data_IF_353228754330
#
_entry.id   IF_353228754330
#
_cell.length_a   1.000
_cell.length_b   1.000
_cell.length_c   1.000
_cell.angle_alpha   90.00
_cell.angle_beta   90.00
_cell.angle_gamma   90.00
#
_symmetry.space_group_name_H-M   'P 1'
#
loop_
_entity.id
_entity.type
_entity.pdbx_description
1 polymer ?
#
# COMPACT_ATOMS: atom_id res chain seq x y z
N UNK A 1 7.26 -25.92 59.85
CA UNK A 1 6.34 -24.56 60.59
C UNK A 1 5.03 -24.37 59.93
N UNK A 2 3.82 -24.07 60.97
CA UNK A 2 2.58 -23.67 60.58
C UNK A 2 1.96 -23.45 59.35
N UNK A 3 0.70 -23.98 59.63
CA UNK A 3 -0.56 -24.36 60.07
C UNK A 3 -1.62 -25.53 59.31
N UNK A 4 -2.08 -26.77 60.16
CA UNK A 4 -3.78 -26.75 60.79
C UNK A 4 -4.89 -25.75 59.75
N UNK A 5 -5.86 -26.05 59.22
CA UNK A 5 -6.26 -27.69 59.22
C UNK A 5 -8.08 -27.63 58.91
N UNK A 6 -8.79 -28.57 58.89
CA UNK A 6 -10.14 -28.48 58.84
C UNK A 6 -11.20 -27.43 57.65
N UNK A 7 -12.48 -28.48 56.90
CA UNK A 7 -12.80 -29.65 57.77
C UNK A 7 -14.43 -29.83 56.97
N UNK A 8 -14.61 -31.01 56.99
CA UNK A 8 -15.72 -31.31 55.81
C UNK A 8 -16.85 -30.61 55.64
N UNK A 9 -17.35 -30.62 54.54
CA UNK A 9 -18.93 -31.64 54.70
C UNK A 9 -19.53 -31.07 53.40
N UNK A 10 -20.61 -32.06 52.83
CA UNK A 10 -21.80 -31.79 52.06
C UNK A 10 -21.56 -32.73 50.55
N UNK A 11 -22.02 -33.80 50.55
CA UNK A 11 -22.48 -34.75 49.34
C UNK A 11 -24.17 -33.85 49.30
N UNK A 12 -24.35 -33.78 47.94
CA UNK A 12 -25.70 -34.61 47.38
C UNK A 12 -25.52 -34.64 45.95
N UNK A 13 -26.06 -36.13 45.55
CA UNK A 13 -26.15 -36.78 44.54
C UNK A 13 -27.19 -36.39 43.32
N UNK A 14 -26.61 -37.33 42.39
CA UNK A 14 -28.30 -37.38 42.07
C UNK A 14 -28.23 -36.10 39.92
N UNK A 15 -28.02 -36.51 39.28
CA UNK A 15 -28.85 -38.03 38.68
C UNK A 15 -28.10 -37.68 36.79
N UNK A 16 -27.71 -39.32 36.37
CA UNK A 16 -28.05 -39.77 35.63
C UNK A 16 -27.60 -39.69 34.03
N UNK A 17 -27.03 -39.91 32.82
CA UNK A 17 -26.41 -40.24 31.89
C UNK A 17 -28.22 -40.20 31.00
N UNK A 18 -28.22 -39.72 30.16
CA UNK A 18 -28.80 -39.79 28.65
C UNK A 18 -28.34 -39.38 27.57
N UNK A 19 -28.03 -40.70 26.77
CA UNK A 19 -28.12 -40.63 25.70
C UNK A 19 -28.72 -39.53 24.70
N UNK A 20 -28.44 -38.69 23.62
CA UNK A 20 -29.45 -38.22 23.05
C UNK A 20 -29.26 -38.60 21.62
N UNK A 21 -30.23 -39.07 20.94
CA UNK A 21 -30.14 -39.96 19.15
C UNK A 21 -29.61 -38.55 18.29
N UNK A 22 -28.57 -38.80 17.29
CA UNK A 22 -28.45 -38.28 16.48
C UNK A 22 -29.91 -38.42 15.17
N UNK A 23 -30.48 -37.57 15.13
CA UNK A 23 -31.42 -37.15 14.17
C UNK A 23 -31.50 -36.29 13.01
N UNK A 24 -30.76 -36.89 11.72
CA UNK A 24 -30.92 -36.08 10.56
C UNK A 24 -31.83 -35.45 10.76
N UNK A 25 -32.33 -33.93 11.05
CA UNK A 25 -32.61 -33.54 10.22
C UNK A 25 -32.08 -32.76 8.71
N UNK A 26 -32.75 -32.91 7.95
CA UNK A 26 -32.74 -31.44 6.72
C UNK A 26 -32.69 -30.50 6.32
N UNK A 27 -31.94 -29.47 5.59
CA UNK A 27 -31.61 -28.23 6.42
C UNK A 27 -33.23 -27.42 5.53
N UNK A 28 -33.93 -27.28 6.42
CA UNK A 28 -34.99 -26.44 5.74
C UNK A 28 -34.32 -24.82 5.41
N UNK A 29 -34.93 -24.71 4.06
CA UNK A 29 -34.45 -23.30 3.36
C UNK A 29 -35.07 -22.28 3.89
N UNK A 30 -34.31 -22.31 5.22
CA UNK A 30 -34.34 -20.33 6.11
C UNK A 30 -34.30 -19.31 5.08
N UNK A 31 -35.00 -19.20 3.89
CA UNK A 31 -35.01 -17.49 3.32
C UNK A 31 -34.77 -16.99 4.41
N UNK A 32 -33.65 -16.59 5.18
CA UNK A 32 -33.39 -15.13 6.18
C UNK A 32 -33.49 -14.01 4.90
N UNK A 33 -34.20 -13.49 4.93
CA UNK A 33 -34.71 -12.29 4.80
C UNK A 33 -33.88 -11.66 5.57
N UNK A 34 -33.01 -11.11 5.64
CA UNK A 34 -31.88 -10.37 6.26
C UNK A 34 -32.57 -8.80 5.95
N UNK A 35 -33.93 -8.60 7.18
CA UNK A 35 -33.99 -7.28 6.93
C UNK A 35 -32.54 -6.17 7.20
N UNK A 36 -32.11 -5.38 6.40
CA UNK A 36 -30.91 -4.62 7.09
C UNK A 36 -32.02 -3.15 7.57
N UNK A 37 -31.85 -3.74 9.14
CA UNK A 37 -32.14 -2.70 9.64
C UNK A 37 -31.28 -1.05 9.37
N UNK A 38 -31.80 -0.19 9.09
CA UNK A 38 -30.91 0.99 8.61
C UNK A 38 -30.94 1.95 9.74
N UNK A 39 -29.41 1.74 10.70
CA UNK A 39 -28.87 2.11 11.41
C UNK A 39 -27.93 3.30 10.39
N UNK A 40 -27.25 4.69 11.48
CA UNK A 40 -26.42 4.68 10.32
C UNK A 40 -25.29 3.90 10.53
N UNK A 41 -24.26 3.74 9.19
CA UNK A 41 -23.60 2.92 8.98
C UNK A 41 -22.21 3.40 9.57
N UNK A 42 -21.58 3.35 10.92
CA UNK A 42 -20.95 3.38 11.44
C UNK A 42 -19.73 3.17 10.49
N UNK A 43 -18.40 4.00 10.55
CA UNK A 43 -17.72 4.52 9.47
C UNK A 43 -16.59 3.45 9.65
N UNK A 44 -16.61 2.60 10.57
CA UNK A 44 -15.32 1.64 11.34
C UNK A 44 -16.12 0.37 10.52
N UNK A 45 -17.81 0.24 9.78
CA UNK A 45 -18.01 -0.80 9.22
C UNK A 45 -17.87 -1.11 8.00
N UNK A 46 -18.02 0.09 7.52
CA UNK A 46 -17.95 0.36 6.02
C UNK A 46 -16.35 0.33 5.44
N UNK A 47 -15.14 1.14 6.58
CA UNK A 47 -14.11 0.34 6.40
C UNK A 47 -13.87 -0.94 6.37
N UNK A 48 -14.20 -1.63 7.12
CA UNK A 48 -13.92 -3.10 7.28
C UNK A 48 -14.33 -3.90 5.71
N UNK A 49 -15.50 -3.41 5.27
CA UNK A 49 -16.05 -4.16 4.17
C UNK A 49 -15.53 -3.19 2.88
N UNK A 50 -14.58 -2.02 2.66
CA UNK A 50 -13.90 -1.73 2.03
C UNK A 50 -12.45 -2.90 1.93
N UNK A 51 -12.23 -3.08 3.19
CA UNK A 51 -10.79 -3.40 3.08
C UNK A 51 -10.83 -5.26 3.06
N UNK A 52 -11.98 -5.68 3.15
CA UNK A 52 -12.59 -7.31 3.10
C UNK A 52 -12.31 -7.52 1.04
N UNK A 53 -12.56 -6.59 0.37
CA UNK A 53 -12.55 -7.02 -1.15
C UNK A 53 -11.05 -6.69 -1.58
N UNK A 54 -10.76 -7.44 -2.39
CA UNK A 54 -9.29 -7.33 -2.60
C UNK A 54 -8.96 -6.02 -3.79
N UNK A 55 -10.09 -5.94 -4.45
CA UNK A 55 -9.73 -4.73 -5.67
C UNK A 55 -10.81 -4.35 -5.66
N UNK A 56 -11.15 -2.88 -4.41
CA UNK A 56 -12.25 -2.48 -4.62
C UNK A 56 -12.04 -0.90 -5.59
N UNK A 57 -11.10 -1.09 -5.66
CA UNK A 57 -10.94 0.53 -6.67
C UNK A 57 -10.88 0.05 -8.12
N UNK A 58 -10.78 -1.41 -8.59
CA UNK A 58 -10.57 -1.46 -9.52
C UNK A 58 -9.62 -1.72 -10.57
N UNK A 59 -8.28 -1.70 -9.59
CA UNK A 59 -6.68 -1.12 -9.73
C UNK A 59 -6.42 -1.96 -10.71
N UNK A 60 -6.70 -3.50 -11.27
CA UNK A 60 -6.36 -3.92 -12.01
C UNK A 60 -6.37 -3.92 -13.66
N UNK A 61 -7.89 -3.04 -13.23
CA UNK A 61 -7.78 -2.86 -14.52
C UNK A 61 -6.89 -1.44 -15.75
N UNK A 62 -6.44 -0.71 -14.79
CA UNK A 62 -5.23 0.38 -14.98
C UNK A 62 -4.36 0.30 -15.89
N UNK A 63 -4.06 -1.17 -15.73
CA UNK A 63 -2.53 -1.31 -17.21
C UNK A 63 -2.56 -2.93 -17.35
N UNK A 64 -1.98 -3.18 -18.40
CA UNK A 64 -1.77 -4.67 -18.86
C UNK A 64 -0.13 -4.78 -18.76
N UNK A 65 0.23 -6.37 -18.71
CA UNK A 65 1.45 -6.66 -19.23
C UNK A 65 2.47 -6.02 -20.47
N UNK A 66 1.21 -6.17 -21.47
CA UNK A 66 1.65 -5.31 -22.18
C UNK A 66 2.36 -3.58 -22.50
N UNK A 67 1.29 -3.04 -21.82
CA UNK A 67 1.63 -1.41 -21.37
C UNK A 67 2.84 -1.73 -20.93
N UNK A 68 3.21 -2.09 -19.83
CA UNK A 68 4.45 -2.52 -18.98
C UNK A 68 5.65 -2.46 -20.01
N UNK A 69 5.24 -3.25 -20.95
CA UNK A 69 6.28 -4.32 -21.57
C UNK A 69 6.37 -3.09 -22.60
N UNK A 70 5.39 -2.37 -23.33
CA UNK A 70 5.60 -0.81 -24.64
C UNK A 70 6.72 0.47 -23.67
N UNK A 71 5.90 0.32 -22.46
CA UNK A 71 6.69 1.32 -21.61
C UNK A 71 8.14 0.91 -21.38
N UNK A 72 8.66 0.18 -21.60
CA UNK A 72 9.95 -0.02 -21.43
C UNK A 72 10.51 -0.36 -20.26
N UNK A 73 9.23 -1.16 -19.14
CA UNK A 73 9.46 -1.49 -17.77
C UNK A 73 10.40 -2.97 -17.53
N UNK A 74 10.57 -3.26 -18.30
CA UNK A 74 11.39 -3.99 -18.29
C UNK A 74 13.28 -4.36 -18.36
N UNK A 75 13.42 -3.08 -18.87
CA UNK A 75 14.37 -3.00 -18.90
C UNK A 75 15.37 -2.43 -17.38
N UNK A 76 16.73 -3.30 -17.03
CA UNK A 76 17.44 -3.11 -16.11
C UNK A 76 18.85 -3.02 -16.95
N UNK A 77 19.24 -2.49 -15.62
CA UNK A 77 20.75 -2.62 -15.83
C UNK A 77 21.85 -3.37 -15.99
N UNK A 78 23.12 -3.18 -16.37
CA UNK A 78 24.33 -4.54 -17.06
C UNK A 78 24.20 -4.84 -15.82
N UNK A 79 24.43 -6.33 -16.20
CA UNK A 79 24.79 -7.36 -15.06
C UNK A 79 25.76 -7.31 -13.67
N UNK A 80 26.98 -6.38 -14.22
CA UNK A 80 27.71 -5.83 -13.17
C UNK A 80 27.61 -4.77 -12.20
N UNK A 81 26.41 -4.36 -12.32
CA UNK A 81 25.97 -2.99 -11.29
C UNK A 81 24.11 -4.03 -10.65
N UNK A 82 24.04 -5.41 -10.94
CA UNK A 82 23.38 -5.88 -10.21
C UNK A 82 23.45 -5.68 -8.58
N UNK A 83 22.36 -5.39 -7.80
CA UNK A 83 22.20 -6.03 -6.37
C UNK A 83 21.90 -7.51 -5.93
N UNK A 84 22.50 -8.30 -5.20
CA UNK A 84 22.21 -9.41 -5.46
C UNK A 84 20.71 -9.70 -4.91
N UNK A 85 19.99 -8.46 -3.89
CA UNK A 85 18.94 -8.67 -3.43
C UNK A 85 17.39 -8.56 -4.71
N UNK A 86 18.00 -8.32 -5.60
CA UNK A 86 16.90 -7.74 -6.82
C UNK A 86 17.03 -9.02 -7.94
N UNK A 87 17.75 -9.94 -7.06
CA UNK A 87 17.46 -11.29 -8.53
C UNK A 87 16.48 -12.30 -8.33
N UNK A 88 15.60 -12.19 -7.04
CA UNK A 88 14.17 -12.85 -7.49
C UNK A 88 12.87 -11.94 -8.49
N UNK A 89 13.62 -11.17 -8.91
CA UNK A 89 12.86 -9.81 -9.72
C UNK A 89 13.09 -9.96 -11.26
N UNK A 90 14.35 -10.54 -10.96
CA UNK A 90 15.35 -10.60 -12.47
C UNK A 90 14.60 -11.57 -13.38
N UNK A 91 13.78 -11.50 -14.69
CA UNK A 91 13.51 -12.66 -15.29
C UNK A 91 15.21 -13.71 -15.95
N UNK A 92 15.83 -12.85 -16.38
CA UNK A 92 16.82 -13.14 -17.19
C UNK A 92 18.26 -11.96 -17.59
N UNK A 93 19.15 -12.38 -18.47
CA UNK A 93 19.96 -11.52 -19.14
C UNK A 93 20.11 -11.86 -20.61
N UNK A 94 20.22 -10.63 -21.35
CA UNK A 94 20.18 -10.81 -22.95
C UNK A 94 21.07 -9.65 -23.15
N UNK A 95 22.62 -10.04 -23.91
CA UNK A 95 23.67 -9.42 -23.98
C UNK A 95 24.34 -8.80 -22.87
N UNK A 96 24.01 -9.16 -21.57
CA UNK A 96 24.64 -8.58 -20.71
C UNK A 96 23.96 -7.18 -20.24
N UNK A 97 22.67 -7.48 -20.53
CA UNK A 97 21.50 -6.39 -20.10
C UNK A 97 20.59 -7.25 -19.28
N UNK A 98 20.05 -7.30 -18.09
CA UNK A 98 19.47 -7.32 -17.17
C UNK A 98 17.86 -7.18 -17.68
N UNK A 99 17.46 -8.22 -17.20
CA UNK A 99 15.68 -8.09 -17.71
C UNK A 99 14.90 -8.75 -16.42
N UNK A 100 14.40 -7.60 -15.85
CA UNK A 100 12.83 -7.85 -15.31
C UNK A 100 11.83 -8.54 -15.49
N UNK A 101 11.12 -9.87 -14.60
CA UNK A 101 9.90 -10.12 -14.89
C UNK A 101 8.74 -9.67 -14.51
N UNK A 102 7.81 -8.88 -16.00
CA UNK A 102 6.76 -8.26 -15.41
C UNK A 102 5.92 -8.73 -14.84
N UNK A 103 5.49 -9.87 -14.85
CA UNK A 103 4.18 -10.36 -14.16
C UNK A 103 4.23 -10.83 -12.88
N UNK A 104 6.27 -10.70 -11.68
CA UNK A 104 6.44 -10.31 -10.82
C UNK A 104 5.68 -8.38 -10.19
N UNK A 105 6.51 -7.69 -11.43
CA UNK A 105 6.81 -6.36 -11.75
C UNK A 105 5.17 -5.85 -11.18
N UNK A 106 3.74 -6.77 -12.33
CA UNK A 106 2.47 -6.28 -12.32
C UNK A 106 1.80 -6.68 -11.12
N UNK A 107 1.90 -7.67 -11.00
CA UNK A 107 1.87 -8.10 -9.19
C UNK A 107 1.95 -6.92 -7.94
N UNK A 108 3.13 -6.58 -8.30
CA UNK A 108 3.81 -5.45 -7.04
C UNK A 108 3.11 -4.15 -7.11
N UNK A 109 3.35 -3.62 -8.70
CA UNK A 109 2.77 -2.49 -8.63
C UNK A 109 1.33 -2.46 -8.91
N UNK A 110 0.19 -3.85 -8.90
CA UNK A 110 -1.08 -3.65 -8.81
C UNK A 110 -1.59 -3.78 -6.99
N UNK A 111 -0.35 -4.64 -5.95
CA UNK A 111 -0.69 -4.02 -4.87
C UNK A 111 -0.08 -2.22 -4.33
N UNK A 112 0.48 -2.13 -4.70
CA UNK A 112 1.13 -0.57 -4.63
C UNK A 112 0.00 -0.10 -4.60
N UNK A 113 -0.90 -0.17 -6.29
CA UNK A 113 -1.67 0.86 -6.26
C UNK A 113 -2.71 0.70 -5.55
N UNK A 114 -3.53 -0.59 -4.90
CA UNK A 114 -3.88 -0.63 -4.18
C UNK A 114 -4.09 0.11 -2.64
N UNK A 115 -2.88 0.26 -2.10
CA UNK A 115 -2.74 0.68 -1.37
C UNK A 115 -2.81 2.30 -1.20
N UNK A 116 -2.04 2.74 -2.59
CA UNK A 116 -2.01 4.13 -2.65
C UNK A 116 -3.56 4.51 -2.66
N UNK A 117 -4.37 3.83 -3.96
CA UNK A 117 -5.75 4.01 -3.15
C UNK A 117 -6.68 4.31 -1.82
N UNK A 118 -6.56 3.13 -1.46
CA UNK A 118 -6.97 2.95 0.11
C UNK A 118 -6.40 4.19 0.46
N UNK A 119 -4.92 4.76 0.93
CA UNK A 119 -4.89 5.98 1.81
C UNK A 119 -5.51 7.25 1.15
N UNK A 120 -5.66 7.09 -0.64
CA UNK A 120 -6.44 8.51 -1.13
C UNK A 120 -7.92 8.47 -0.15
N UNK A 121 -8.44 7.42 -0.46
CA UNK A 121 -9.85 7.21 0.10
C UNK A 121 -9.91 7.63 1.73
N UNK A 122 -8.81 7.89 2.32
CA UNK A 122 -8.80 7.71 4.04
C UNK A 122 -7.95 9.16 4.18
N UNK A 123 -8.27 10.05 2.98
CA UNK A 123 -7.93 11.45 2.75
C UNK A 123 -6.60 11.75 3.64
N UNK A 124 -5.55 10.46 3.25
CA UNK A 124 -4.20 10.18 3.71
C UNK A 124 -3.24 11.13 2.85
N UNK A 125 -2.60 11.74 3.78
CA UNK A 125 -1.44 12.94 2.74
C UNK A 125 -0.39 11.59 2.03
N UNK A 126 -0.17 11.87 0.41
CA UNK A 126 0.48 11.34 -0.34
C UNK A 126 1.53 12.30 -0.57
N UNK A 127 3.07 11.70 -0.84
CA UNK A 127 3.95 12.85 -0.95
C UNK A 127 5.14 11.99 -1.93
N UNK A 128 5.22 12.86 -3.44
CA UNK A 128 6.11 11.49 -4.87
C UNK A 128 7.61 12.36 -4.28
N UNK A 129 8.31 11.33 -4.46
CA UNK A 129 9.90 11.44 -4.58
C UNK A 129 10.61 11.14 -5.83
N UNK A 130 10.90 12.05 -6.06
CA UNK A 130 12.10 11.91 -7.42
C UNK A 130 13.03 12.62 -7.30
N UNK A 131 14.55 11.72 -7.52
CA UNK A 131 15.47 12.77 -7.20
C UNK A 131 16.45 12.78 -8.38
N UNK A 132 15.94 12.30 -9.91
CA UNK A 132 16.28 12.66 -11.27
C UNK A 132 15.85 13.34 -11.95
N UNK A 133 16.71 15.04 -11.96
CA UNK A 133 16.41 15.95 -12.54
C UNK A 133 15.32 16.05 -13.74
N UNK A 134 15.83 14.75 -15.11
CA UNK A 134 15.17 14.85 -16.13
C UNK A 134 13.82 14.35 -16.18
N UNK A 135 13.20 13.82 -14.92
CA UNK A 135 11.81 13.38 -14.56
C UNK A 135 10.98 14.88 -13.95
N UNK A 136 11.87 15.76 -13.02
CA UNK A 136 11.43 16.58 -12.15
C UNK A 136 9.83 16.90 -11.92
N UNK A 137 9.81 17.59 -13.83
CA UNK A 137 8.49 18.59 -13.99
C UNK A 137 7.48 18.09 -13.97
N UNK A 138 7.74 16.36 -14.14
CA UNK A 138 6.65 15.64 -15.13
C UNK A 138 5.96 14.90 -13.82
N UNK A 139 7.09 14.62 -12.50
CA UNK A 139 6.40 13.85 -11.58
C UNK A 139 5.35 15.47 -10.31
N UNK A 140 6.48 16.67 -10.91
CA UNK A 140 5.70 17.90 -10.00
C UNK A 140 4.20 17.99 -10.47
N UNK A 141 4.53 18.23 -11.89
CA UNK A 141 2.68 18.46 -12.51
C UNK A 141 2.34 17.22 -12.42
N UNK A 142 2.24 15.50 -12.48
CA UNK A 142 1.76 14.93 -12.31
C UNK A 142 0.70 14.72 -10.93
N UNK A 143 1.87 15.29 -9.75
CA UNK A 143 1.35 15.11 -8.46
C UNK A 143 0.28 16.32 -7.83
N UNK A 144 0.53 17.65 -9.00
CA UNK A 144 -0.41 18.65 -8.72
C UNK A 144 -1.58 18.43 -9.33
N UNK A 145 -1.36 17.81 -10.45
CA UNK A 145 -2.98 17.09 -11.30
C UNK A 145 -3.60 15.87 -10.03
N UNK A 146 -3.37 15.10 -9.28
CA UNK A 146 -3.57 14.67 -8.67
C UNK A 146 -4.31 15.22 -7.16
N UNK A 147 -3.64 16.35 -6.88
CA UNK A 147 -4.23 17.01 -5.66
C UNK A 147 -3.27 16.41 -4.42
N UNK A 148 -1.55 15.94 -4.90
CA UNK A 148 -0.88 15.34 -3.87
C UNK A 148 0.29 16.35 -3.82
N UNK A 149 1.28 16.48 -3.05
CA UNK A 149 2.76 16.79 -2.74
C UNK A 149 3.46 16.39 -3.57
N UNK A 150 4.77 16.29 -3.83
CA UNK A 150 5.67 16.10 -4.56
C UNK A 150 7.51 16.61 -3.92
N UNK A 151 8.51 15.86 -3.71
CA UNK A 151 9.63 16.55 -3.11
C UNK A 151 10.29 16.17 -4.36
N UNK A 152 10.98 16.97 -4.93
CA UNK A 152 11.79 16.50 -6.01
C UNK A 152 13.22 17.11 -6.14
N UNK A 153 13.98 18.08 -5.23
CA UNK A 153 14.31 18.67 -5.15
C UNK A 153 15.69 18.25 -4.01
N UNK A 154 16.88 18.98 -3.53
CA UNK A 154 18.12 17.98 -2.77
C UNK A 154 16.76 18.06 -0.94
N UNK A 155 17.18 16.51 -0.80
CA UNK A 155 16.45 16.03 0.61
C UNK A 155 17.60 16.53 1.56
N UNK A 156 17.02 17.63 2.04
CA UNK A 156 17.57 17.67 3.38
C UNK A 156 17.47 16.89 4.50
N UNK A 157 18.71 16.48 5.81
CA UNK A 157 18.53 15.59 6.48
C UNK A 157 17.37 16.05 7.95
N UNK A 158 16.55 15.67 8.26
CA UNK A 158 15.80 16.06 9.26
C UNK A 158 14.30 16.56 8.99
N UNK A 159 13.93 16.53 7.51
CA UNK A 159 12.60 16.81 6.95
C UNK A 159 11.51 16.13 7.85
N UNK A 160 11.74 14.84 8.25
CA UNK A 160 10.89 13.98 8.56
C UNK A 160 10.57 13.41 10.01
N UNK A 161 12.61 13.56 10.55
CA UNK A 161 13.06 13.26 11.75
C UNK A 161 12.40 14.65 13.06
N UNK A 162 13.45 15.74 12.64
CA UNK A 162 13.08 16.86 12.70
C UNK A 162 12.12 17.74 12.03
N UNK A 163 10.89 17.23 11.65
CA UNK A 163 9.85 18.30 11.00
C UNK A 163 9.12 19.75 12.09
N UNK A 164 9.31 19.38 13.49
CA UNK A 164 9.25 20.34 14.32
C UNK A 164 9.85 21.94 14.25
N UNK A 165 11.17 21.63 14.16
CA UNK A 165 12.17 22.47 14.21
C UNK A 165 12.43 23.01 12.73
N UNK A 166 12.14 22.18 11.51
CA UNK A 166 12.49 22.67 10.17
C UNK A 166 11.30 23.71 9.90
N UNK A 167 10.01 23.23 10.10
CA UNK A 167 8.69 24.16 9.68
C UNK A 167 8.70 25.07 10.50
N UNK A 168 8.69 25.18 11.89
CA UNK A 168 8.73 26.13 12.95
C UNK A 168 7.34 25.70 13.68
N UNK A 169 6.41 24.53 13.12
CA UNK A 169 5.12 24.33 13.34
C UNK A 169 4.68 22.71 13.57
N UNK A 170 3.87 23.00 14.56
CA UNK A 170 3.11 21.11 14.43
C UNK A 170 2.82 20.87 13.12
N UNK A 171 3.65 20.05 12.97
CA UNK A 171 3.51 19.52 10.73
C UNK A 171 2.84 17.52 11.05
N UNK A 172 2.09 17.92 10.23
CA UNK A 172 1.39 16.54 9.99
C UNK A 172 2.13 16.05 8.49
N UNK A 173 3.25 14.90 8.82
CA UNK A 173 3.78 14.04 8.01
C UNK A 173 2.90 13.22 7.07
N UNK A 174 3.93 12.80 6.07
CA UNK A 174 2.39 12.12 4.66
C UNK A 174 2.48 10.70 5.75
N UNK A 175 1.30 10.55 5.13
CA UNK A 175 1.04 9.07 5.30
C UNK A 175 1.55 7.64 4.32
N UNK A 176 2.28 8.14 3.11
CA UNK A 176 2.38 7.28 2.43
C UNK A 176 3.30 8.30 1.15
N UNK A 177 4.43 7.66 1.27
CA UNK A 177 5.82 8.13 0.10
C UNK A 177 5.71 7.31 -0.98
N UNK A 178 5.92 8.04 -2.07
CA UNK A 178 6.10 7.11 -3.61
C UNK A 178 7.22 7.70 -3.53
N UNK A 179 8.28 6.62 -4.04
CA UNK A 179 9.76 6.93 -4.57
C UNK A 179 9.62 6.04 -5.97
N UNK A 180 10.14 6.90 -7.04
CA UNK A 180 10.00 6.82 -8.42
C UNK A 180 11.56 6.73 -8.59
N UNK A 181 12.34 6.91 -7.83
CA UNK A 181 14.02 6.85 -7.92
C UNK A 181 13.89 6.23 -6.41
N UNK A 182 14.52 5.49 -6.24
CA UNK A 182 14.92 4.76 -4.78
C UNK A 182 16.43 5.33 -4.73
N UNK A 183 17.20 5.49 -5.68
CA UNK A 183 18.49 6.03 -5.58
C UNK A 183 18.85 7.51 -5.63
N UNK A 184 19.93 8.23 -4.95
CA UNK A 184 19.93 9.93 -5.13
C UNK A 184 21.52 9.62 -6.33
N UNK A 185 21.87 11.11 -6.83
CA UNK A 185 22.14 11.41 -7.53
C UNK A 185 23.81 10.37 -7.70
N UNK A 186 24.50 10.08 -6.61
CA UNK A 186 25.63 9.55 -6.30
C UNK A 186 25.23 7.78 -6.46
N UNK A 187 24.23 7.14 -6.93
CA UNK A 187 23.79 6.06 -6.73
C UNK A 187 23.84 5.35 -5.62
N UNK A 188 23.62 6.01 -4.57
CA UNK A 188 23.30 5.59 -2.64
C UNK A 188 22.28 5.66 -2.44
N UNK A 189 21.64 4.91 -1.46
CA UNK A 189 20.07 4.48 -1.42
C UNK A 189 19.67 6.03 -0.95
N UNK A 190 18.46 6.63 -0.99
CA UNK A 190 17.76 7.76 -0.49
C UNK A 190 17.51 7.95 0.75
N UNK A 191 18.10 9.35 1.63
CA UNK A 191 17.83 9.36 2.77
C UNK A 191 16.61 9.26 3.44
N UNK A 192 15.68 9.66 2.32
CA UNK A 192 14.03 10.06 2.77
C UNK A 192 13.53 8.09 3.09
N UNK A 193 13.96 7.25 2.39
CA UNK A 193 13.82 5.68 2.27
C UNK A 193 14.48 5.46 4.03
N UNK A 194 14.76 5.78 4.40
CA UNK A 194 15.38 5.43 6.04
C UNK A 194 14.35 6.10 6.65
N UNK A 195 14.38 7.49 6.81
CA UNK A 195 13.75 8.33 7.50
C UNK A 195 12.32 8.31 7.58
N UNK A 196 11.72 7.62 6.79
CA UNK A 196 10.07 7.45 6.32
C UNK A 196 10.08 6.08 7.11
N UNK A 197 11.05 5.36 7.01
CA UNK A 197 11.18 3.56 7.94
C UNK A 197 11.28 4.11 9.43
N UNK A 198 11.82 5.16 9.64
CA UNK A 198 12.60 5.49 11.42
C UNK A 198 11.60 6.41 11.78
N UNK A 199 10.47 6.90 11.37
CA UNK A 199 8.65 7.57 10.93
C UNK A 199 7.62 6.55 11.08
N UNK A 200 7.94 5.34 10.61
CA UNK A 200 6.77 4.25 10.47
C UNK A 200 5.72 4.88 9.33
N UNK A 201 6.40 5.54 8.28
CA UNK A 201 5.88 5.99 6.94
C UNK A 201 6.04 4.48 6.17
N UNK A 202 5.03 4.05 5.70
CA UNK A 202 5.40 3.39 4.27
C UNK A 202 5.40 4.00 3.41
N UNK A 203 6.17 2.79 2.49
CA UNK A 203 6.91 3.16 1.65
C UNK A 203 6.61 2.45 0.23
N UNK A 204 6.31 3.32 -1.06
CA UNK A 204 6.20 2.29 -2.33
C UNK A 204 8.01 2.94 -3.04
N UNK A 205 8.31 1.96 -3.44
CA UNK A 205 9.56 2.48 -4.50
C UNK A 205 9.33 1.44 -5.61
N UNK A 206 10.01 2.45 -6.78
CA UNK A 206 10.43 1.45 -7.83
C UNK A 206 11.74 1.00 -7.94
N UNK A 207 11.74 -0.38 -8.08
CA UNK A 207 13.26 -0.45 -7.69
C UNK A 207 13.96 -1.21 -8.77
N UNK A 208 15.33 -0.56 -9.18
CA UNK A 208 16.10 -1.37 -10.56
C UNK A 208 16.68 -2.34 -9.69
N UNK A 209 17.19 -2.84 -10.41
CA UNK A 209 18.39 -3.89 -10.24
C UNK A 209 19.52 -3.89 -9.15
N UNK A 210 20.32 -2.45 -9.57
CA UNK A 210 21.10 -2.11 -8.31
C UNK A 210 20.59 -1.81 -7.02
N UNK A 211 19.27 -1.34 -6.75
CA UNK A 211 18.93 -0.91 -5.97
C UNK A 211 18.51 -2.05 -4.82
N UNK A 212 18.38 -1.51 -3.11
CA UNK A 212 17.68 -2.40 -2.21
C UNK A 212 16.65 -2.31 -1.72
N UNK A 213 15.77 -3.01 -1.77
CA UNK A 213 14.44 -3.36 -2.42
C UNK A 213 13.40 -3.59 -0.05
N UNK A 214 14.93 -3.92 0.69
CA UNK A 214 14.40 -4.45 1.85
C UNK A 214 13.87 -3.31 2.68
N UNK A 215 14.45 -2.27 2.48
CA UNK A 215 13.75 -0.61 3.48
C UNK A 215 12.48 -0.65 3.07
N UNK A 216 11.97 -0.34 1.86
CA UNK A 216 10.83 -0.50 1.07
C UNK A 216 9.75 -1.29 1.12
N UNK A 217 8.36 -0.85 1.44
CA UNK A 217 7.31 -1.51 1.85
C UNK A 217 6.60 -2.32 1.07
N UNK A 218 6.32 -1.30 0.01
CA UNK A 218 5.96 -2.30 -1.13
C UNK A 218 6.92 -1.92 -2.52
N UNK A 219 8.15 -2.79 -2.33
CA UNK A 219 8.65 -2.78 -3.81
C UNK A 219 8.46 -3.25 -5.11
N UNK A 220 8.13 -2.65 -6.40
CA UNK A 220 7.87 -2.56 -7.73
C UNK A 220 8.56 -2.47 -8.45
N UNK A 221 9.31 -3.89 -8.92
CA UNK A 221 10.86 -4.59 -9.48
C UNK A 221 10.42 -3.63 -10.92
N UNK A 222 11.57 -3.14 -11.48
CA UNK A 222 11.04 -2.21 -12.68
C UNK A 222 12.43 -0.96 -12.80
N UNK A 223 11.99 -0.68 -14.70
CA UNK A 223 13.32 0.64 -14.98
C UNK A 223 12.19 1.55 -14.35
N UNK A 224 13.60 2.59 -14.01
CA UNK A 224 13.93 3.76 -12.95
C UNK A 224 13.98 5.20 -13.54
N UNK A 225 14.86 4.54 -15.42
CA UNK A 225 15.99 5.78 -16.01
C UNK A 225 14.99 6.19 -16.98
N UNK A 226 14.31 5.40 -17.75
CA UNK A 226 13.24 5.66 -18.84
C UNK A 226 12.56 6.71 -18.76
N UNK A 227 12.16 7.83 -19.75
CA UNK A 227 10.83 8.65 -18.75
C UNK A 227 9.77 8.03 -19.30
N UNK A 228 9.89 7.56 -20.35
CA UNK A 228 8.32 6.38 -21.15
C UNK A 228 7.64 5.81 -19.35
N UNK A 229 8.60 5.08 -19.09
CA UNK A 229 8.34 3.84 -17.61
C UNK A 229 7.74 4.97 -16.76
N UNK A 230 8.51 5.79 -16.40
CA UNK A 230 8.40 7.28 -15.20
C UNK A 230 6.97 7.83 -15.41
N UNK A 231 6.65 8.32 -16.75
CA UNK A 231 5.11 9.03 -17.36
C UNK A 231 4.47 7.78 -16.81
N UNK A 232 4.46 6.52 -17.18
CA UNK A 232 3.91 5.72 -17.33
C UNK A 232 3.09 5.30 -15.64
N UNK A 233 3.92 5.16 -14.74
CA UNK A 233 3.73 4.92 -13.44
C UNK A 233 3.41 6.38 -12.93
N UNK A 234 3.47 7.86 -12.71
CA UNK A 234 3.02 8.65 -12.79
C UNK A 234 1.67 8.76 -12.94
N UNK A 235 1.40 8.34 -13.95
CA UNK A 235 -0.06 8.54 -14.42
C UNK A 235 -0.68 7.27 -14.06
N UNK A 236 -0.33 5.86 -13.80
CA UNK A 236 -1.20 4.91 -12.73
C UNK A 236 -1.46 5.15 -11.41
N UNK A 237 -0.29 6.09 -10.95
CA UNK A 237 -0.58 6.04 -9.50
C UNK A 237 -1.34 7.45 -9.07
N UNK A 238 -1.24 8.36 -10.37
CA UNK A 238 -2.17 9.98 -10.37
C UNK A 238 -4.35 9.23 -10.62
N UNK A 239 -3.94 8.09 -11.67
CA UNK A 239 -5.47 7.66 -12.16
C UNK A 239 -5.65 6.67 -10.48
N UNK A 240 -4.96 6.06 -10.10
CA UNK A 240 -5.51 5.36 -8.57
C UNK A 240 -5.56 6.24 -7.18
N UNK A 241 -5.28 7.46 -7.20
CA UNK A 241 -5.63 8.31 -6.29
C UNK A 241 -7.27 9.08 -6.56
N UNK A 242 -7.34 9.30 -7.88
CA UNK A 242 -8.39 9.95 -8.32
C UNK A 242 -9.64 9.11 -8.05
N UNK A 243 -9.38 7.59 -8.45
CA UNK A 243 -9.97 6.38 -8.33
C UNK A 243 -10.68 6.57 -6.38
N UNK A 244 -9.34 6.66 -5.77
CA UNK A 244 -9.51 6.64 -4.12
C UNK A 244 -10.62 7.75 -3.73
N UNK A 245 -9.89 9.06 -4.07
CA UNK A 245 -10.63 9.83 -3.66
C UNK A 245 -12.14 10.54 -4.51
N UNK A 246 -12.49 9.73 -5.63
CA UNK A 246 -13.71 9.92 -6.07
C UNK A 246 -14.66 8.85 -5.55
N UNK A 247 -14.35 7.66 -5.11
CA UNK A 247 -15.02 6.52 -3.95
C UNK A 247 -14.91 7.09 -3.00
N UNK A 248 -14.26 8.00 -2.45
CA UNK A 248 -14.56 8.73 -1.17
C UNK A 248 -15.56 10.06 -1.16
N UNK A 249 -15.39 10.57 -2.23
CA UNK A 249 -16.70 11.58 -2.72
C UNK A 249 -17.97 10.83 -2.79
N UNK A 250 -18.37 9.73 -3.06
CA UNK A 250 -19.67 9.09 -3.33
C UNK A 250 -19.61 8.51 -2.55
N UNK A 251 -18.74 8.04 -1.35
CA UNK A 251 -19.55 7.42 -0.01
C UNK A 251 -19.54 8.47 1.03
N UNK A 252 -19.29 9.86 1.09
CA UNK A 252 -19.54 11.21 1.93
C UNK A 252 -20.77 11.58 1.31
N UNK A 253 -21.07 11.79 0.09
CA UNK A 253 -22.17 12.19 -0.77
C UNK A 253 -23.80 12.01 0.70
N UNK A 254 -23.67 10.70 0.86
CA UNK A 254 -25.13 10.75 1.39
C UNK A 254 -25.04 10.56 3.09
N UNK A 255 -23.94 11.01 3.76
CA UNK A 255 -23.74 11.24 5.10
C UNK A 255 -23.81 12.68 5.19
N UNK A 256 -23.51 13.44 4.03
CA UNK A 256 -23.59 15.38 4.21
C UNK A 256 -25.44 15.35 4.21
N UNK A 257 -26.00 15.00 3.00
CA UNK A 257 -27.15 14.84 2.87
C UNK A 257 -28.31 14.55 4.22
N UNK A 258 -27.92 13.54 5.22
CA UNK A 258 -28.41 13.47 6.05
C UNK A 258 -28.04 14.45 7.19
N UNK A 259 -26.80 15.36 7.19
CA UNK A 259 -26.73 15.97 7.77
C UNK A 259 -27.17 17.82 7.95
N UNK A 260 -27.54 17.70 6.57
CA UNK A 260 -28.44 18.80 6.18
C UNK A 260 -30.37 18.85 6.83
#
# INVERSE_FOLDING_TARGET
MVTNGRLCAHCSCVTRSRRFNATLASPANVSTNLEWQNGPEDISYVEQRIIKQADYFEVHNLFSVRDLFNARVHYGHKEGSLDDRMRPFIYGSRLGHLIFDLDKTASHLRDALNVTAHIAFRDGIICFFNRNALNAHIVEKKAMEAGEFSYTKFWRGGIFTNSNVQFGAVTRLPDLCIFLNTQNNILAQHTAVRDSAKMAIPTIGIVDSNCNPNLITYPVPGNDDTPCAIELYCNLFKAAILRGKQKRREFLEPLNEKIK
#
